data_IF_279835673004
#
_entry.id   IF_279835673004
#
_cell.length_a   1.000
_cell.length_b   1.000
_cell.length_c   1.000
_cell.angle_alpha   90.00
_cell.angle_beta   90.00
_cell.angle_gamma   90.00
#
_symmetry.space_group_name_H-M   'P 1'
#
loop_
_entity.id
_entity.type
_entity.pdbx_description
1 polymer ?
#
# COMPACT_ATOMS: atom_id res chain seq x y z
N UNK A 1 18.81 -31.70 57.19
CA UNK A 1 18.37 -32.21 55.67
C UNK A 1 16.91 -31.69 56.02
N UNK A 2 16.47 -30.33 56.28
CA UNK A 2 14.96 -30.21 57.17
C UNK A 2 14.44 -29.07 56.48
N UNK A 3 15.76 -27.98 55.68
CA UNK A 3 15.56 -26.53 55.66
C UNK A 3 14.98 -26.52 53.59
N UNK A 4 14.53 -27.59 53.09
CA UNK A 4 14.35 -27.27 52.00
C UNK A 4 12.31 -27.71 51.42
N UNK A 5 12.20 -27.61 52.41
CA UNK A 5 10.08 -27.86 52.23
C UNK A 5 9.63 -26.12 52.75
N UNK A 6 9.92 -25.02 52.98
CA UNK A 6 9.38 -23.93 53.76
C UNK A 6 9.31 -23.21 52.37
N UNK A 7 10.06 -23.22 51.06
CA UNK A 7 10.20 -21.75 49.97
C UNK A 7 8.49 -22.15 48.96
N UNK A 8 7.56 -22.84 48.96
CA UNK A 8 6.62 -22.91 47.97
C UNK A 8 5.13 -22.93 49.01
N UNK A 9 5.18 -22.67 50.14
CA UNK A 9 3.18 -21.90 50.41
C UNK A 9 3.02 -20.88 49.84
N UNK A 10 2.65 -20.58 48.68
CA UNK A 10 1.78 -19.39 48.14
C UNK A 10 0.48 -19.26 49.17
N UNK A 11 0.00 -18.44 50.21
CA UNK A 11 -0.41 -17.96 51.04
C UNK A 11 -1.71 -17.85 50.35
N UNK A 12 -2.83 -19.05 50.30
CA UNK A 12 -4.30 -19.47 50.02
C UNK A 12 -4.90 -17.76 50.35
N UNK A 13 -4.77 -16.88 51.03
CA UNK A 13 -5.38 -15.11 50.73
C UNK A 13 -4.96 -14.71 49.50
N UNK A 14 -3.57 -14.64 49.25
CA UNK A 14 -3.12 -14.71 47.90
C UNK A 14 -3.30 -14.99 46.36
N UNK A 15 -3.82 -16.54 46.38
CA UNK A 15 -4.48 -16.87 45.36
C UNK A 15 -6.18 -16.66 45.48
N UNK A 16 -6.62 -15.93 46.45
CA UNK A 16 -8.11 -15.67 46.26
C UNK A 16 -7.85 -14.48 45.55
N UNK A 17 -6.84 -13.59 45.58
CA UNK A 17 -6.80 -12.24 45.07
C UNK A 17 -6.41 -12.16 43.41
N UNK A 18 -5.90 -13.13 43.56
CA UNK A 18 -5.11 -13.04 41.71
C UNK A 18 -6.37 -14.19 41.32
N UNK A 19 -7.29 -14.76 41.54
CA UNK A 19 -8.30 -15.49 40.95
C UNK A 19 -9.79 -14.53 40.62
N UNK A 20 -9.78 -13.07 41.39
CA UNK A 20 -10.28 -12.21 41.23
C UNK A 20 -10.64 -11.54 39.43
N UNK A 21 -11.87 -11.55 38.90
CA UNK A 21 -12.14 -10.95 37.49
C UNK A 21 -11.44 -9.87 37.45
N UNK A 22 -10.87 -10.03 36.44
CA UNK A 22 -10.52 -8.22 35.93
C UNK A 22 -11.50 -7.21 35.85
N UNK A 23 -10.38 -5.84 36.69
CA UNK A 23 -11.85 -4.33 36.26
C UNK A 23 -11.91 -4.28 35.65
N UNK A 24 -13.00 -3.27 35.33
CA UNK A 24 -13.61 -2.62 34.31
C UNK A 24 -12.18 -1.75 33.40
N UNK A 25 -11.29 -0.99 34.45
CA UNK A 25 -9.77 -0.65 33.74
C UNK A 25 -8.85 -1.52 33.58
N UNK A 26 -8.25 -2.57 34.05
CA UNK A 26 -7.51 -3.10 33.69
C UNK A 26 -8.02 -4.17 32.36
N UNK A 27 -9.27 -4.21 31.93
CA UNK A 27 -10.00 -4.83 30.73
C UNK A 27 -9.37 -3.88 29.11
N UNK A 28 -10.21 -2.64 29.65
CA UNK A 28 -9.71 -1.04 28.73
C UNK A 28 -8.31 -1.02 28.72
N UNK A 29 -7.42 -1.18 29.49
CA UNK A 29 -5.63 -1.52 29.13
C UNK A 29 -5.26 -2.52 28.42
N UNK A 30 -5.60 -3.19 28.61
CA UNK A 30 -5.60 -4.72 27.90
C UNK A 30 -6.28 -4.24 26.31
N UNK A 31 -7.50 -4.17 26.03
CA UNK A 31 -7.84 -4.04 24.54
C UNK A 31 -7.05 -2.50 24.40
N UNK A 32 -6.72 -1.44 24.99
CA UNK A 32 -5.39 -0.54 24.08
C UNK A 32 -4.59 -0.77 23.74
N UNK A 33 -3.94 -1.97 24.68
CA UNK A 33 -2.34 -2.65 23.88
C UNK A 33 -2.64 -3.37 23.49
N UNK A 34 -3.73 -4.26 22.79
CA UNK A 34 -4.39 -5.07 21.69
C UNK A 34 -4.47 -4.13 20.56
N UNK A 35 -4.97 -3.28 20.76
CA UNK A 35 -5.48 -2.11 19.39
C UNK A 35 -4.25 -1.95 18.59
N UNK A 36 -3.38 -1.15 19.39
CA UNK A 36 -2.09 -0.80 18.94
C UNK A 36 -0.96 -2.27 18.34
N UNK A 37 -1.29 -3.17 19.20
CA UNK A 37 -0.36 -4.67 18.44
C UNK A 37 -1.16 -4.77 17.09
N UNK A 38 -2.67 -4.72 17.19
CA UNK A 38 -2.60 -5.52 15.78
C UNK A 38 -3.02 -4.12 14.63
N UNK A 39 -2.80 -2.67 14.83
CA UNK A 39 -2.05 -1.69 14.23
C UNK A 39 -0.96 -2.08 13.19
N UNK A 40 -0.31 -2.61 14.28
CA UNK A 40 1.28 -2.75 13.55
C UNK A 40 1.42 -3.82 12.90
N UNK A 41 0.75 -4.65 12.89
CA UNK A 41 0.85 -6.14 12.59
C UNK A 41 0.20 -5.83 10.97
N UNK A 42 -1.23 -5.17 11.36
CA UNK A 42 -1.40 -4.68 9.76
C UNK A 42 -0.62 -3.61 9.02
N UNK A 43 -0.06 -2.55 9.57
CA UNK A 43 0.72 -1.90 9.12
C UNK A 43 2.17 -2.81 8.80
N UNK A 44 2.20 -3.97 9.40
CA UNK A 44 3.83 -4.85 8.78
C UNK A 44 3.84 -5.38 7.64
N UNK A 45 2.21 -6.19 7.38
CA UNK A 45 1.29 -6.52 6.64
C UNK A 45 1.19 -8.13 6.78
N UNK A 46 1.32 -7.98 7.93
CA UNK A 46 0.89 -9.75 8.82
C UNK A 46 -0.53 -10.16 8.91
N UNK A 47 -1.11 -9.24 9.23
CA UNK A 47 -2.53 -9.59 8.84
C UNK A 47 -3.51 -8.43 7.84
N UNK A 48 -4.82 -8.59 7.22
CA UNK A 48 -4.94 -7.87 6.43
C UNK A 48 -6.27 -6.47 7.16
N UNK A 49 -6.28 -5.70 6.29
CA UNK A 49 -6.60 -4.38 6.96
C UNK A 49 -8.64 -4.62 7.53
N UNK A 50 -9.12 -6.01 7.05
CA UNK A 50 -10.41 -6.46 7.41
C UNK A 50 -10.20 -7.27 8.63
N UNK A 51 -9.41 -7.63 9.11
CA UNK A 51 -9.19 -8.52 10.41
C UNK A 51 -10.22 -8.14 11.88
N UNK A 52 -11.12 -8.71 12.03
CA UNK A 52 -12.12 -8.49 13.37
C UNK A 52 -11.69 -8.46 14.25
N UNK A 53 -11.26 -7.42 14.93
CA UNK A 53 -10.24 -6.71 15.94
C UNK A 53 -10.98 -8.06 17.32
N UNK A 54 -11.87 -7.79 17.59
CA UNK A 54 -12.68 -8.90 18.85
C UNK A 54 -12.38 -10.09 18.59
N UNK A 55 -11.89 -10.99 17.67
CA UNK A 55 -12.10 -12.30 16.97
C UNK A 55 -10.42 -12.43 17.68
N UNK A 56 -9.64 -11.58 16.50
CA UNK A 56 -8.03 -11.49 16.71
C UNK A 56 -7.71 -11.73 18.42
N UNK A 57 -8.14 -10.53 19.15
CA UNK A 57 -7.74 -9.89 20.54
C UNK A 57 -7.98 -11.83 21.55
N UNK A 58 -9.52 -12.55 21.26
CA UNK A 58 -9.54 -13.16 22.03
C UNK A 58 -8.58 -14.67 21.51
N UNK A 59 -8.11 -14.73 20.31
CA UNK A 59 -7.39 -15.67 20.13
C UNK A 59 -6.32 -15.16 20.60
N UNK A 60 -5.56 -14.43 20.81
CA UNK A 60 -4.29 -14.01 21.44
C UNK A 60 -4.16 -13.61 22.19
N UNK A 61 -5.06 -13.50 23.22
CA UNK A 61 -4.95 -13.82 24.39
C UNK A 61 -5.60 -15.28 25.43
N UNK A 62 -6.14 -16.03 24.28
CA UNK A 62 -6.20 -17.21 24.69
C UNK A 62 -4.55 -18.11 24.66
N UNK A 63 -3.80 -17.74 23.06
CA UNK A 63 -2.44 -17.82 22.90
C UNK A 63 -1.65 -17.37 24.75
N UNK A 64 -1.86 -16.35 24.70
CA UNK A 64 -1.08 -15.77 25.98
C UNK A 64 -0.71 -16.68 27.47
N UNK A 65 -2.43 -17.23 27.58
CA UNK A 65 -2.86 -17.96 28.96
C UNK A 65 -3.00 -19.16 28.84
N UNK A 66 -3.13 -19.99 27.50
CA UNK A 66 -3.61 -21.21 27.52
C UNK A 66 -4.66 -21.59 27.54
N UNK A 67 -5.87 -20.52 27.74
CA UNK A 67 -7.31 -20.52 28.37
C UNK A 67 -8.08 -19.91 28.06
N UNK A 68 -8.31 -19.00 28.94
CA UNK A 68 -9.42 -18.04 28.92
C UNK A 68 -9.73 -16.71 28.45
N UNK A 69 -10.09 -15.84 27.48
CA UNK A 69 -10.38 -14.65 26.62
C UNK A 69 -10.39 -13.41 27.67
N UNK A 70 -10.35 -12.25 27.23
CA UNK A 70 -9.84 -10.84 28.09
C UNK A 70 -11.39 -10.97 29.09
N UNK A 71 -12.24 -11.44 28.15
CA UNK A 71 -13.88 -11.44 28.77
C UNK A 71 -13.98 -12.39 30.44
N UNK A 72 -12.68 -13.43 30.11
CA UNK A 72 -12.94 -14.37 31.62
C UNK A 72 -11.53 -14.18 32.31
N UNK A 73 -10.76 -13.47 31.61
CA UNK A 73 -9.58 -13.50 32.69
C UNK A 73 -9.43 -12.87 33.84
N UNK A 74 -8.77 -13.40 34.67
CA UNK A 74 -8.68 -13.19 36.17
C UNK A 74 -6.99 -12.19 36.36
N UNK A 75 -7.29 -11.68 37.42
CA UNK A 75 -6.06 -11.07 37.33
C UNK A 75 -4.53 -11.23 37.22
N UNK A 76 -4.08 -12.70 37.58
CA UNK A 76 -3.66 -13.47 37.56
C UNK A 76 -2.92 -13.52 35.96
N UNK A 77 -3.83 -13.46 34.81
CA UNK A 77 -4.07 -13.34 33.31
C UNK A 77 -3.43 -12.28 33.20
N UNK A 78 -3.76 -11.31 34.04
CA UNK A 78 -3.50 -9.48 32.76
C UNK A 78 -1.81 -9.60 32.40
N UNK A 79 -1.03 -9.58 33.83
CA UNK A 79 0.27 -9.57 33.30
C UNK A 79 0.79 -10.72 31.95
N UNK A 80 0.07 -11.69 31.43
CA UNK A 80 0.63 -12.54 30.68
C UNK A 80 -0.31 -11.98 29.27
N UNK A 81 -0.83 -11.61 29.28
CA UNK A 81 -1.92 -11.22 28.32
C UNK A 81 -1.26 -10.11 27.88
N UNK A 82 -0.93 -8.86 28.76
CA UNK A 82 -0.49 -7.43 28.22
C UNK A 82 1.05 -7.91 27.99
N UNK A 83 1.96 -8.55 28.87
CA UNK A 83 3.27 -8.88 27.92
C UNK A 83 3.15 -9.73 26.35
N UNK A 84 2.29 -10.21 26.34
CA UNK A 84 2.28 -11.24 24.95
C UNK A 84 1.89 -10.20 23.94
N UNK A 85 0.71 -8.96 24.30
CA UNK A 85 0.44 -7.52 23.08
C UNK A 85 1.45 -7.11 23.15
N UNK A 86 2.31 -6.53 24.01
CA UNK A 86 3.28 -5.97 23.86
C UNK A 86 4.52 -6.45 22.88
N UNK A 87 5.09 -8.18 23.28
CA UNK A 87 5.87 -8.43 22.43
C UNK A 87 5.01 -8.69 20.88
N UNK A 88 4.22 -9.13 20.76
CA UNK A 88 3.47 -8.71 19.77
C UNK A 88 3.74 -6.94 18.73
N UNK A 89 3.85 -5.94 19.86
CA UNK A 89 3.81 -4.58 19.33
C UNK A 89 5.92 -4.33 19.04
N UNK A 90 6.69 -4.93 19.67
CA UNK A 90 8.03 -5.02 19.80
C UNK A 90 8.40 -5.86 18.41
N UNK A 91 7.82 -7.09 18.42
CA UNK A 91 8.45 -7.83 16.98
C UNK A 91 7.76 -7.07 15.82
N UNK A 92 6.51 -6.33 15.77
CA UNK A 92 6.52 -6.12 14.43
C UNK A 92 6.58 -4.22 14.09
N UNK A 93 7.01 -3.89 14.87
CA UNK A 93 7.27 -2.28 15.04
C UNK A 93 8.40 -1.86 14.13
N UNK A 94 9.51 -2.82 13.81
CA UNK A 94 9.93 -2.75 13.04
C UNK A 94 10.04 -2.83 11.46
N UNK A 95 9.03 -3.81 10.99
CA UNK A 95 8.49 -4.46 9.98
C UNK A 95 7.61 -3.30 9.70
N UNK A 96 6.87 -2.62 10.43
CA UNK A 96 5.70 -1.48 9.90
C UNK A 96 6.57 -0.42 9.69
N UNK A 97 7.45 0.05 10.65
CA UNK A 97 8.69 1.22 9.89
C UNK A 97 9.15 1.36 8.61
N UNK A 98 9.94 0.13 8.19
CA UNK A 98 10.33 -0.50 7.17
C UNK A 98 9.21 -0.20 6.22
N UNK A 99 8.18 -0.92 6.08
CA UNK A 99 7.11 -0.82 4.81
C UNK A 99 6.49 0.36 4.82
N UNK A 100 6.46 1.26 6.00
CA UNK A 100 5.93 2.71 5.45
C UNK A 100 7.09 3.83 4.86
N UNK A 101 8.74 3.12 5.00
CA UNK A 101 9.42 3.86 4.77
C UNK A 101 9.31 3.73 3.25
N UNK A 102 9.55 1.98 2.62
CA UNK A 102 9.18 1.79 1.97
C UNK A 102 8.16 2.29 0.61
N UNK A 103 7.37 2.52 1.34
CA UNK A 103 5.62 3.30 0.80
C UNK A 103 6.30 4.27 -0.03
N UNK A 104 6.89 5.29 1.35
CA UNK A 104 7.23 6.29 1.08
C UNK A 104 8.16 7.19 -0.04
N UNK A 105 9.30 6.10 -0.12
CA UNK A 105 10.15 6.15 -1.12
C UNK A 105 9.71 5.41 -2.47
N UNK A 106 8.69 4.67 -2.43
CA UNK A 106 8.13 3.91 -3.75
C UNK A 106 7.00 5.40 -4.30
N UNK A 107 6.50 6.14 -3.47
CA UNK A 107 5.75 6.96 -3.92
C UNK A 107 6.47 8.52 -4.47
N UNK A 108 7.49 8.42 -3.77
CA UNK A 108 8.63 9.71 -4.01
C UNK A 108 9.47 9.09 -5.28
N UNK A 109 9.37 8.05 -5.99
CA UNK A 109 10.16 7.25 -7.27
C UNK A 109 8.50 7.75 -8.29
N UNK A 110 7.45 7.41 -8.14
CA UNK A 110 6.51 7.53 -9.29
C UNK A 110 6.30 8.76 -9.24
N UNK A 111 6.89 9.86 -8.15
CA UNK A 111 6.17 11.28 -8.17
C UNK A 111 7.29 11.94 -9.52
N UNK A 112 8.29 11.64 -9.04
CA UNK A 112 9.33 12.08 -9.76
C UNK A 112 9.58 10.99 -10.92
N UNK A 113 9.09 10.13 -11.65
CA UNK A 113 8.30 9.83 -12.97
C UNK A 113 7.75 10.68 -13.68
N UNK A 114 6.66 10.83 -12.55
CA UNK A 114 5.33 11.70 -13.19
C UNK A 114 6.34 13.60 -13.88
N UNK A 115 6.70 13.77 -12.46
CA UNK A 115 7.40 15.39 -12.95
C UNK A 115 8.86 15.15 -14.30
N UNK A 116 9.18 13.98 -14.94
CA UNK A 116 9.69 13.66 -15.83
C UNK A 116 9.36 13.86 -16.82
N UNK A 117 7.85 13.12 -16.64
CA UNK A 117 6.87 13.02 -17.87
C UNK A 117 6.29 14.28 -18.43
N UNK A 118 5.63 14.52 -17.16
CA UNK A 118 4.47 15.89 -17.52
C UNK A 118 5.40 17.25 -17.05
N UNK A 119 6.62 17.75 -17.99
CA UNK A 119 7.22 18.89 -18.19
C UNK A 119 6.40 20.23 -18.90
N UNK A 120 5.15 20.07 -19.03
CA UNK A 120 4.62 21.28 -19.18
C UNK A 120 2.93 21.95 -18.64
N UNK A 121 2.27 22.70 -18.48
CA UNK A 121 1.04 22.71 -18.12
C UNK A 121 0.32 21.95 -18.91
N UNK A 122 0.20 21.81 -20.18
CA UNK A 122 -0.70 20.77 -20.43
C UNK A 122 -0.93 19.35 -20.15
N UNK A 123 0.59 18.80 -19.92
CA UNK A 123 1.00 17.44 -19.40
C UNK A 123 0.35 17.68 -18.10
N UNK A 124 0.50 18.32 -16.78
CA UNK A 124 0.09 18.26 -15.85
C UNK A 124 -1.35 18.46 -15.71
N UNK A 125 -2.16 19.23 -16.71
CA UNK A 125 -3.41 19.47 -16.83
C UNK A 125 -4.15 17.58 -17.26
N UNK A 126 -3.28 16.84 -18.34
CA UNK A 126 -3.57 15.47 -18.66
C UNK A 126 -3.27 14.53 -17.70
N UNK A 127 -2.50 14.85 -16.72
CA UNK A 127 -2.37 13.74 -15.82
C UNK A 127 -3.46 14.35 -14.57
N UNK A 128 -3.80 15.30 -14.58
CA UNK A 128 -5.09 15.46 -13.25
C UNK A 128 -5.85 14.51 -14.03
N UNK A 129 -6.26 15.32 -15.20
CA UNK A 129 -7.72 14.67 -16.18
C UNK A 129 -8.20 12.86 -15.97
N UNK A 130 -6.64 12.36 -16.15
CA UNK A 130 -6.32 11.43 -16.04
C UNK A 130 -6.61 10.35 -14.89
N UNK A 131 -6.35 11.24 -13.58
CA UNK A 131 -6.67 10.94 -12.46
C UNK A 131 -7.88 10.57 -11.62
N UNK A 132 -8.64 12.31 -12.20
CA UNK A 132 -10.16 12.31 -11.89
C UNK A 132 -11.30 11.12 -12.38
N UNK A 133 -10.21 10.67 -13.64
CA UNK A 133 -11.42 10.01 -14.55
C UNK A 133 -11.41 8.09 -13.73
N UNK A 134 -10.18 7.86 -13.57
CA UNK A 134 -9.62 6.59 -13.19
C UNK A 134 -9.91 6.82 -11.86
N UNK A 135 -9.12 7.61 -10.87
CA UNK A 135 -9.81 7.42 -9.14
C UNK A 135 -10.70 9.03 -8.47
N UNK A 136 -12.16 8.64 -9.73
CA UNK A 136 -13.14 9.64 -8.84
C UNK A 136 -13.18 10.77 -8.34
N UNK A 137 -12.26 11.89 -8.86
CA UNK A 137 -11.46 13.07 -8.82
C UNK A 137 -10.73 13.46 -7.83
N UNK A 138 -10.22 11.91 -7.25
CA UNK A 138 -8.80 12.57 -6.34
C UNK A 138 -8.09 13.59 -7.08
N UNK A 139 -7.55 14.11 -6.12
CA UNK A 139 -6.03 15.08 -6.65
C UNK A 139 -5.12 14.23 -7.01
N UNK A 140 -4.14 14.68 -7.38
CA UNK A 140 -2.59 13.77 -7.93
C UNK A 140 -1.68 13.77 -6.53
N UNK A 141 -1.94 14.35 -5.94
CA UNK A 141 -1.37 14.25 -4.41
C UNK A 141 -1.71 13.49 -3.79
N UNK A 142 -3.20 12.83 -3.75
CA UNK A 142 -3.76 12.19 -2.52
C UNK A 142 -3.51 10.74 -3.26
N UNK A 143 -2.83 10.83 -4.55
CA UNK A 143 -2.37 9.29 -5.01
C UNK A 143 -1.37 8.20 -4.50
N UNK A 144 -1.53 6.94 -4.44
CA UNK A 144 -0.86 6.18 -3.85
C UNK A 144 0.14 5.82 -4.46
N UNK A 145 1.29 5.58 -4.23
CA UNK A 145 2.33 4.91 -5.29
C UNK A 145 2.05 4.16 -6.92
N UNK A 146 0.89 3.23 -6.32
CA UNK A 146 0.66 2.04 -7.44
C UNK A 146 -0.11 3.08 -8.84
N UNK A 147 -1.32 4.07 -7.61
CA UNK A 147 -2.07 5.16 -9.16
C UNK A 147 -1.34 5.76 -9.43
N UNK A 148 -0.38 6.58 -9.06
CA UNK A 148 0.66 7.51 -9.71
C UNK A 148 1.15 7.03 -11.17
N UNK A 149 2.03 5.75 -10.91
CA UNK A 149 2.61 4.65 -11.65
C UNK A 149 1.63 4.65 -12.72
N UNK A 150 -0.22 4.05 -12.84
CA UNK A 150 -1.12 3.99 -13.56
C UNK A 150 -1.27 5.12 -14.70
N UNK A 151 -0.91 6.50 -13.69
CA UNK A 151 -1.21 7.86 -14.48
C UNK A 151 -0.26 8.03 -15.40
N UNK A 152 1.05 7.53 -14.87
CA UNK A 152 2.65 7.62 -15.91
C UNK A 152 2.53 7.01 -16.84
N UNK A 153 2.30 5.48 -16.59
CA UNK A 153 2.06 4.47 -18.05
C UNK A 153 0.98 4.98 -19.02
N UNK A 154 0.05 5.45 -18.59
CA UNK A 154 -1.51 6.24 -19.36
C UNK A 154 -0.91 7.46 -20.29
N UNK A 155 0.22 7.98 -19.57
CA UNK A 155 0.07 9.35 -19.94
C UNK A 155 1.61 9.00 -20.97
N UNK A 156 2.39 8.15 -20.60
CA UNK A 156 3.65 7.63 -21.61
C UNK A 156 2.53 6.64 -22.87
N UNK A 157 1.76 6.15 -22.93
CA UNK A 157 1.16 5.53 -23.94
C UNK A 157 0.57 6.63 -24.70
N UNK A 158 -0.25 7.15 -24.57
CA UNK A 158 -0.65 8.13 -25.13
C UNK A 158 0.12 9.28 -25.64
N UNK A 159 1.54 9.62 -25.63
CA UNK A 159 2.28 10.14 -25.86
C UNK A 159 2.62 9.42 -27.26
N UNK A 160 3.46 7.94 -26.90
CA UNK A 160 3.32 6.96 -28.18
C UNK A 160 2.48 7.33 -28.94
N UNK A 161 1.22 6.99 -28.57
CA UNK A 161 -0.14 6.77 -29.92
C UNK A 161 -0.05 7.82 -30.96
N UNK A 162 0.12 9.12 -30.12
CA UNK A 162 0.51 10.57 -30.82
C UNK A 162 1.35 10.70 -31.62
N UNK A 163 2.69 10.56 -31.02
CA UNK A 163 3.36 10.33 -31.95
C UNK A 163 3.50 9.17 -33.36
N UNK A 164 2.88 8.10 -32.95
CA UNK A 164 2.48 7.20 -33.95
C UNK A 164 1.78 7.74 -34.75
N UNK A 165 0.36 8.43 -35.20
CA UNK A 165 -0.61 8.64 -35.53
C UNK A 165 0.76 10.07 -36.22
N UNK A 166 1.23 11.13 -35.74
CA UNK A 166 1.97 11.81 -36.78
C UNK A 166 2.74 11.86 -37.44
N UNK A 167 3.73 10.22 -37.13
CA UNK A 167 4.46 9.28 -38.24
C UNK A 167 3.74 8.64 -39.49
N UNK A 168 2.53 8.41 -39.27
CA UNK A 168 1.75 7.86 -40.34
C UNK A 168 0.85 8.89 -41.37
N UNK A 169 0.59 10.33 -40.37
CA UNK A 169 0.11 11.92 -41.38
C UNK A 169 1.69 11.63 -42.36
N UNK A 170 2.50 11.79 -41.76
CA UNK A 170 3.41 12.07 -42.45
C UNK A 170 3.87 11.54 -43.45
N UNK A 171 3.72 10.24 -43.85
CA UNK A 171 4.01 9.36 -44.39
C UNK A 171 2.71 9.26 -45.40
N UNK A 172 1.72 9.43 -45.40
CA UNK A 172 0.29 9.96 -46.08
C UNK A 172 0.44 10.86 -46.81
N UNK A 173 1.18 12.16 -46.15
CA UNK A 173 1.41 13.13 -46.89
C UNK A 173 2.80 13.04 -47.89
N UNK A 174 3.73 12.47 -47.78
CA UNK A 174 4.85 11.89 -48.60
C UNK A 174 4.30 11.39 -49.73
N UNK A 175 3.82 10.42 -49.35
CA UNK A 175 3.05 9.66 -50.60
C UNK A 175 2.18 10.56 -51.50
N UNK A 176 1.57 11.25 -50.97
CA UNK A 176 0.40 11.99 -51.57
C UNK A 176 1.58 13.30 -52.85
N UNK A 177 2.54 13.76 -52.57
CA UNK A 177 3.97 14.25 -52.44
C UNK A 177 4.36 14.37 -53.79
N UNK A 178 4.77 12.61 -53.90
CA UNK A 178 5.39 11.81 -54.11
C UNK A 178 4.46 11.30 -55.66
N UNK A 179 3.52 11.08 -55.70
CA UNK A 179 2.49 10.67 -56.61
C UNK A 179 1.89 11.92 -57.12
N UNK A 180 1.83 13.11 -56.64
CA UNK A 180 1.82 14.38 -57.50
C UNK A 180 2.50 15.11 -58.55
N UNK A 181 4.15 14.73 -57.94
CA UNK A 181 4.94 14.48 -58.65
C UNK A 181 5.41 14.27 -60.12
N UNK A 182 4.84 12.82 -59.70
CA UNK A 182 5.01 11.85 -60.70
C UNK A 182 4.09 11.97 -62.19
N UNK A 183 2.87 12.77 -61.54
CA UNK A 183 1.53 13.54 -62.68
C UNK A 183 2.49 14.96 -63.08
N UNK A 184 3.41 15.39 -62.73
CA UNK A 184 3.66 16.31 -63.23
C UNK A 184 5.08 16.46 -64.40
N UNK A 185 5.45 15.11 -64.87
CA UNK A 185 6.68 14.59 -65.59
C UNK A 185 6.01 14.89 -67.03
N UNK A 186 6.50 16.10 -67.56
CA UNK A 186 5.64 16.08 -69.10
C UNK A 186 6.05 15.18 -70.00
N UNK A 187 5.20 14.75 -70.75
CA UNK A 187 5.35 14.10 -71.55
C UNK A 187 6.72 14.46 -72.55
N UNK A 188 7.79 13.29 -72.43
CA UNK A 188 8.38 13.83 -73.24
C UNK A 188 7.92 12.89 -74.91
N UNK A 189 7.87 14.50 -75.68
CA UNK A 189 7.60 14.26 -76.83
C UNK A 189 8.61 13.92 -77.86
N UNK A 190 8.70 12.44 -78.33
CA UNK A 190 9.54 11.94 -79.10
C UNK A 190 8.77 12.30 -80.49
N UNK A 191 9.76 13.42 -80.85
CA UNK A 191 9.49 13.50 -82.58
C UNK A 191 10.16 12.44 -83.02
N UNK A 192 9.20 12.12 -84.41
CA UNK A 192 9.58 11.01 -85.68
C UNK A 192 10.55 11.70 -86.12
N UNK A 193 11.47 11.42 -86.32
CA UNK A 193 13.07 12.07 -86.88
C UNK A 193 12.35 11.27 -88.91
N UNK A 194 12.29 12.30 -89.00
CA UNK A 194 11.91 11.84 -91.04
C UNK A 194 13.41 12.64 -91.14
N UNK A 195 14.09 11.46 -91.77
CA UNK A 195 14.73 11.20 -92.65
C UNK A 195 15.61 9.97 -92.83
#
# INVERSE_FOLDING_TARGET
LAAAAEADRIDPASERGLSRPLDKEAKWQLVKVAKAALRLMIEAGDLEEGTCFETWRQAEARKATGGPSISEACVRHYQLIRAHFLDLQRKHAAAAAARKKAEVAALEIARNALRTLAQTRQDWQAAQTIASRFYKGTDLRDLSAKQVWSVVFTLRNNATAAAGRGNAANRFKRKRAAAKASLRKPATTTEPSLF
#
